data_IF_804598244868
#
_entry.id   IF_804598244868
#
_cell.length_a   1.000
_cell.length_b   1.000
_cell.length_c   1.000
_cell.angle_alpha   90.00
_cell.angle_beta   90.00
_cell.angle_gamma   90.00
#
_symmetry.space_group_name_H-M   'P 1'
#
loop_
_entity.id
_entity.type
_entity.pdbx_description
1 polymer ?
#
# COMPACT_ATOMS: atom_id res chain seq x y z
N UNK A 1 -3.05 -25.93 0.43
CA UNK A 1 -2.22 -25.05 1.93
C UNK A 1 -1.45 -24.45 1.78
N UNK A 2 -1.68 -23.26 2.43
CA UNK A 2 -1.13 -21.95 2.11
C UNK A 2 0.23 -21.81 2.60
N UNK A 3 1.40 -21.99 2.38
CA UNK A 3 2.41 -21.97 3.15
C UNK A 3 2.89 -21.01 4.67
N UNK A 4 3.24 -21.35 5.55
CA UNK A 4 3.67 -20.50 6.70
C UNK A 4 4.92 -19.31 6.31
N UNK A 5 4.21 -18.49 6.70
CA UNK A 5 5.11 -17.06 6.48
C UNK A 5 6.19 -17.27 6.84
N UNK A 6 7.58 -17.03 6.72
CA UNK A 6 8.79 -16.97 6.86
C UNK A 6 9.72 -16.04 7.07
N UNK A 7 9.05 -14.73 6.46
CA UNK A 7 9.31 -13.65 6.93
C UNK A 7 8.07 -12.39 6.74
N UNK A 8 8.84 -10.96 7.54
CA UNK A 8 7.78 -10.05 7.87
C UNK A 8 7.00 -9.94 6.36
N UNK A 9 7.72 -9.49 5.61
CA UNK A 9 6.89 -9.39 4.27
C UNK A 9 5.81 -10.53 3.61
N UNK A 10 6.21 -11.33 3.65
CA UNK A 10 5.21 -12.97 3.51
C UNK A 10 3.97 -12.75 4.62
N UNK A 11 4.20 -12.50 5.82
CA UNK A 11 3.49 -12.56 6.58
C UNK A 11 2.63 -10.89 6.51
N UNK A 12 2.84 -10.05 6.00
CA UNK A 12 2.22 -9.08 5.87
C UNK A 12 1.50 -9.01 4.34
N UNK A 13 2.16 -9.72 3.47
CA UNK A 13 1.23 -10.33 2.16
C UNK A 13 -0.12 -10.72 2.37
N UNK A 14 0.01 -12.10 3.31
CA UNK A 14 -0.96 -13.37 3.21
C UNK A 14 -1.70 -12.11 4.24
N UNK A 15 -1.76 -11.12 5.36
CA UNK A 15 -2.97 -10.67 5.91
C UNK A 15 -3.71 -9.72 5.08
N UNK A 16 -2.48 -8.60 4.44
CA UNK A 16 -3.40 -7.79 3.53
C UNK A 16 -3.95 -8.68 2.72
N UNK A 17 -3.77 -9.59 2.21
CA UNK A 17 -4.87 -10.58 1.10
C UNK A 17 -6.11 -10.92 2.00
N UNK A 18 -5.72 -10.91 3.27
CA UNK A 18 -7.42 -11.41 3.61
C UNK A 18 -8.07 -9.80 3.82
N UNK A 19 -7.43 -8.94 4.62
CA UNK A 19 -7.53 -7.29 4.12
C UNK A 19 -8.56 -7.08 2.67
N UNK A 20 -7.61 -6.67 1.76
CA UNK A 20 -8.13 -6.48 0.58
C UNK A 20 -9.17 -7.53 -0.60
N UNK A 21 -9.02 -8.61 0.28
CA UNK A 21 -9.75 -9.40 -1.23
C UNK A 21 -10.16 -10.43 -0.85
N UNK A 22 -10.47 -10.52 0.66
CA UNK A 22 -11.75 -10.93 1.50
C UNK A 22 -12.70 -10.02 2.64
N UNK A 23 -12.32 -9.10 2.61
CA UNK A 23 -12.71 -8.17 3.54
C UNK A 23 -12.56 -8.66 4.87
N UNK A 24 -11.33 -8.85 5.23
CA UNK A 24 -11.68 -9.01 6.57
C UNK A 24 -10.88 -7.63 7.28
N UNK A 25 -11.23 -7.38 8.56
CA UNK A 25 -11.26 -6.48 9.65
C UNK A 25 -9.16 -6.62 9.59
N UNK A 26 -8.48 -5.05 9.20
CA UNK A 26 -7.17 -5.40 9.55
C UNK A 26 -6.30 -5.74 11.07
N UNK A 27 -7.52 -5.52 11.96
CA UNK A 27 -7.06 -5.55 13.48
C UNK A 27 -7.13 -7.19 13.59
N UNK A 28 -8.19 -7.72 13.36
CA UNK A 28 -8.45 -8.91 13.23
C UNK A 28 -7.48 -10.14 12.70
N UNK A 29 -7.38 -9.56 10.89
CA UNK A 29 -6.43 -10.20 9.94
C UNK A 29 -4.67 -10.32 10.72
N UNK A 30 -4.95 -8.97 11.22
CA UNK A 30 -2.87 -8.86 11.56
C UNK A 30 -2.86 -9.30 13.40
N UNK A 31 -4.17 -9.62 14.25
CA UNK A 31 -3.71 -10.79 15.20
C UNK A 31 -3.94 -12.06 15.01
N UNK A 32 -4.60 -12.27 13.99
CA UNK A 32 -4.82 -13.92 13.47
C UNK A 32 -3.33 -14.18 12.78
N UNK A 33 -2.98 -13.68 11.74
CA UNK A 33 -1.81 -13.94 10.94
C UNK A 33 -0.27 -13.58 11.95
N UNK A 34 -0.53 -12.91 12.72
CA UNK A 34 0.77 -13.38 13.92
C UNK A 34 0.75 -14.46 14.82
N UNK A 35 -0.60 -15.08 15.44
CA UNK A 35 -1.10 -15.60 16.26
C UNK A 35 0.42 -16.71 15.81
N UNK A 36 0.95 -17.39 16.58
CA UNK A 36 2.18 -18.72 15.93
C UNK A 36 2.88 -18.40 15.20
N UNK A 37 2.52 -17.17 14.19
CA UNK A 37 3.72 -17.02 13.50
C UNK A 37 5.42 -16.92 14.03
N UNK A 38 6.28 -17.59 13.58
CA UNK A 38 7.71 -18.12 13.58
C UNK A 38 8.28 -16.63 13.25
N UNK A 39 8.07 -15.27 13.32
CA UNK A 39 8.20 -14.21 14.09
C UNK A 39 9.25 -13.63 15.13
N UNK A 40 10.35 -13.00 14.49
CA UNK A 40 11.04 -12.41 16.04
C UNK A 40 9.89 -11.20 15.85
N UNK A 41 10.08 -10.86 17.56
CA UNK A 41 9.60 -9.18 17.71
C UNK A 41 9.86 -7.70 16.75
N UNK A 42 10.79 -8.06 16.31
CA UNK A 42 11.14 -7.07 15.26
C UNK A 42 10.38 -7.26 14.04
N UNK A 43 10.16 -8.83 13.38
CA UNK A 43 9.64 -8.36 12.30
C UNK A 43 8.24 -8.80 12.61
N UNK A 44 7.59 -9.30 13.54
CA UNK A 44 6.35 -8.75 13.84
C UNK A 44 5.93 -6.96 14.24
N UNK A 45 6.46 -6.34 14.80
CA UNK A 45 6.77 -4.74 14.45
C UNK A 45 6.74 -4.56 12.64
N UNK A 46 7.56 -4.79 12.39
CA UNK A 46 7.67 -4.54 10.81
C UNK A 46 6.43 -5.49 9.98
N UNK A 47 5.71 -6.02 10.10
CA UNK A 47 4.65 -6.78 9.85
C UNK A 47 3.62 -6.14 9.89
N UNK A 48 3.11 -5.48 11.33
CA UNK A 48 2.27 -4.66 12.01
C UNK A 48 2.52 -3.08 11.16
N UNK A 49 3.96 -2.65 10.67
CA UNK A 49 4.07 -1.34 10.10
C UNK A 49 3.78 -1.65 8.91
N UNK A 50 4.02 -2.35 8.10
CA UNK A 50 4.17 -2.99 6.87
C UNK A 50 2.06 -3.09 6.45
N UNK A 51 1.34 -3.53 7.70
CA UNK A 51 0.04 -3.82 7.36
C UNK A 51 -0.72 -2.83 7.13
N UNK A 52 -0.66 -1.86 8.54
CA UNK A 52 -1.50 -0.63 9.21
C UNK A 52 -0.61 0.60 7.95
N UNK A 53 0.04 0.53 7.45
CA UNK A 53 0.44 1.20 6.59
C UNK A 53 -0.18 1.27 5.15
N UNK A 54 0.48 0.35 4.65
CA UNK A 54 -0.54 0.00 3.26
C UNK A 54 -2.05 0.29 3.49
N UNK A 55 -2.72 -0.14 4.09
CA UNK A 55 -3.82 -0.13 4.28
C UNK A 55 -4.60 1.31 4.58
N UNK A 56 -3.58 2.10 5.27
CA UNK A 56 -3.88 3.36 5.74
C UNK A 56 -3.72 4.21 4.11
N UNK A 57 -2.48 3.98 3.63
CA UNK A 57 -2.02 4.76 2.43
C UNK A 57 -2.61 4.31 0.89
N UNK A 58 -3.54 3.10 1.19
CA UNK A 58 -3.82 2.80 -0.03
C UNK A 58 -4.20 3.54 -1.20
N UNK A 59 -5.08 4.56 -0.86
CA UNK A 59 -5.44 5.64 -2.22
C UNK A 59 -4.73 6.41 -2.87
N UNK A 60 -3.41 6.74 -1.59
CA UNK A 60 -2.18 7.28 -2.29
C UNK A 60 -1.18 6.46 -3.13
N UNK A 61 -0.81 5.08 -2.08
CA UNK A 61 -0.56 3.99 -3.18
C UNK A 61 -1.04 3.59 -4.56
N UNK A 62 -1.99 3.96 -4.21
CA UNK A 62 -2.70 3.35 -6.43
C UNK A 62 -2.55 4.65 -6.96
N UNK A 63 -2.48 5.84 -6.37
CA UNK A 63 -2.30 7.49 -7.09
C UNK A 63 -0.72 7.18 -7.91
N UNK A 64 0.04 7.08 -7.15
CA UNK A 64 1.26 6.79 -7.73
C UNK A 64 1.72 5.29 -8.67
N UNK A 65 1.09 4.59 -8.03
CA UNK A 65 0.91 2.90 -8.81
C UNK A 65 0.59 3.15 -10.41
N UNK A 66 -0.86 4.05 -10.24
CA UNK A 66 -1.42 4.51 -11.42
C UNK A 66 -0.34 5.27 -12.97
N UNK A 67 0.31 5.58 -12.53
CA UNK A 67 1.57 6.71 -12.92
C UNK A 67 3.05 6.00 -13.70
N UNK A 68 2.95 4.76 -13.51
CA UNK A 68 3.96 3.62 -13.39
C UNK A 68 4.35 2.04 -14.13
N UNK A 69 2.74 1.98 -13.90
CA UNK A 69 1.77 0.73 -14.61
C UNK A 69 1.37 1.13 -15.96
N UNK A 70 1.60 0.28 -16.92
CA UNK A 70 0.81 1.04 -18.14
C UNK A 70 -0.34 0.59 -18.29
N UNK A 71 -1.23 0.02 -17.14
CA UNK A 71 -2.73 -0.41 -17.48
C UNK A 71 -3.62 -0.20 -16.31
N UNK A 72 -4.91 0.08 -16.58
CA UNK A 72 -5.30 0.24 -15.26
C UNK A 72 -5.16 -0.53 -14.06
N UNK A 73 -5.04 0.03 -12.67
CA UNK A 73 -5.09 -1.37 -12.06
C UNK A 73 -5.61 -2.55 -11.48
N UNK A 74 -7.28 -1.95 -11.76
CA UNK A 74 -8.10 -2.89 -11.65
C UNK A 74 -8.58 -3.94 -12.83
N UNK A 75 -7.16 -3.84 -13.57
CA UNK A 75 -7.38 -5.06 -14.20
C UNK A 75 -6.02 -6.10 -14.22
N UNK A 76 -4.92 -5.51 -12.99
CA UNK A 76 -4.25 -6.35 -12.61
C UNK A 76 -4.96 -7.35 -11.89
N UNK A 77 -4.13 -8.52 -11.98
CA UNK A 77 -4.61 -10.02 -10.71
C UNK A 77 -4.46 -9.36 -9.61
N UNK A 78 -5.59 -9.37 -9.13
CA UNK A 78 -5.32 -8.89 -6.92
C UNK A 78 -4.25 -9.10 -6.32
N UNK A 79 -3.55 -10.30 -6.27
CA UNK A 79 -2.55 -10.45 -5.49
C UNK A 79 -1.69 -9.31 -6.34
N UNK A 80 -1.37 -9.52 -6.87
CA UNK A 80 -0.13 -8.58 -7.89
C UNK A 80 -0.36 -7.10 -7.85
N UNK A 81 -1.30 -6.68 -7.64
CA UNK A 81 -1.78 -5.37 -6.61
C UNK A 81 -1.74 -5.70 -5.48
N UNK A 82 -1.91 -6.07 -4.37
CA UNK A 82 -1.42 -5.92 -3.23
C UNK A 82 -0.30 -5.93 -2.95
N UNK A 83 0.83 -6.78 -3.62
CA UNK A 83 2.46 -6.78 -3.49
C UNK A 83 2.68 -5.55 -4.42
N UNK A 84 2.29 -4.82 -5.31
CA UNK A 84 3.00 -3.67 -5.74
C UNK A 84 2.59 -2.64 -4.50
N UNK A 85 1.19 -2.28 -3.54
CA UNK A 85 0.75 -2.05 -2.76
C UNK A 85 2.16 -1.79 -1.88
N UNK A 86 2.06 -2.85 -1.26
CA UNK A 86 2.99 -3.35 -0.28
C UNK A 86 4.33 -3.03 -0.67
N UNK A 87 4.83 -3.31 -1.82
CA UNK A 87 6.68 -2.55 -2.34
C UNK A 87 6.65 -1.45 -2.25
N UNK A 88 5.10 -0.30 -3.09
CA UNK A 88 5.22 0.80 -2.98
C UNK A 88 5.22 1.54 -1.57
N UNK A 89 4.22 1.36 -0.62
CA UNK A 89 4.50 1.80 0.76
C UNK A 89 5.76 1.38 1.68
N UNK A 90 6.84 0.51 1.12
CA UNK A 90 8.03 0.52 1.45
C UNK A 90 8.86 1.42 1.11
N UNK A 91 8.65 1.80 -0.65
CA UNK A 91 9.42 3.15 -0.93
C UNK A 91 9.24 4.43 -0.79
N UNK A 92 8.17 4.89 -0.32
CA UNK A 92 7.81 5.92 -0.32
C UNK A 92 7.22 6.46 0.97
N UNK A 93 7.84 5.28 2.43
CA UNK A 93 7.33 5.62 3.48
C UNK A 93 8.14 5.03 4.78
N UNK A 94 9.17 4.46 4.27
CA UNK A 94 10.54 3.63 4.71
C UNK A 94 11.50 3.62 4.32
N UNK A 95 11.90 5.28 4.60
CA UNK A 95 13.68 5.93 4.44
C UNK A 95 14.54 4.21 5.01
N UNK A 96 14.20 3.75 5.89
CA UNK A 96 15.44 2.79 6.40
C UNK A 96 15.19 1.24 5.60
N UNK A 97 14.42 1.26 4.61
CA UNK A 97 14.28 0.21 3.81
C UNK A 97 15.03 0.73 2.52
N UNK A 98 16.27 -0.12 1.81
CA UNK A 98 16.64 0.56 0.41
C UNK A 98 16.04 0.05 -0.43
N UNK A 99 15.84 0.89 -1.47
CA UNK A 99 14.47 0.53 -2.20
C UNK A 99 14.80 -0.61 -3.55
N UNK A 100 16.65 -0.92 -3.43
CA UNK A 100 16.64 -2.22 -3.88
C UNK A 100 16.10 -3.56 -3.40
N UNK A 101 16.21 -3.13 -1.88
CA UNK A 101 15.34 -4.31 -0.72
C UNK A 101 13.87 -4.14 -0.99
N UNK A 102 13.66 -3.50 -0.78
CA UNK A 102 11.53 -3.22 -1.20
C UNK A 102 11.71 -3.86 -2.42
N UNK A 103 12.24 -3.58 -3.82
CA UNK A 103 11.62 -3.98 -5.04
C UNK A 103 11.76 -5.89 -5.72
N UNK A 104 13.36 -5.95 -4.66
CA UNK A 104 13.48 -7.24 -5.05
C UNK A 104 12.91 -8.67 -4.09
N UNK A 105 12.23 -7.60 -2.90
CA UNK A 105 11.59 -8.60 -1.96
C UNK A 105 10.14 -8.31 -2.59
N UNK A 106 9.78 -7.55 -2.85
CA UNK A 106 8.66 -7.79 -3.65
C UNK A 106 8.40 -8.48 -4.87
N UNK A 107 9.66 -8.79 -5.75
CA UNK A 107 9.37 -9.83 -6.92
C UNK A 107 9.78 -11.07 -6.79
N UNK A 108 10.34 -11.35 -5.45
CA UNK A 108 10.21 -12.84 -4.72
C UNK A 108 8.82 -12.82 -4.07
N UNK A 109 8.07 -12.21 -3.57
CA UNK A 109 6.70 -12.55 -3.48
C UNK A 109 5.89 -12.69 -4.68
N UNK A 110 6.34 -12.23 -5.70
CA UNK A 110 5.25 -12.10 -6.93
C UNK A 110 5.47 -13.50 -7.48
N UNK A 111 6.34 -13.83 -7.50
CA UNK A 111 7.31 -15.47 -8.38
C UNK A 111 6.28 -16.47 -7.66
N UNK A 112 6.66 -15.95 -6.22
CA UNK A 112 6.39 -16.91 -4.98
C UNK A 112 4.89 -17.63 -5.23
N UNK A 113 3.88 -16.20 -4.78
CA UNK A 113 2.32 -16.16 -4.83
C UNK A 113 2.01 -16.17 -6.11
N UNK A 114 2.17 -15.79 -7.08
CA UNK A 114 1.17 -15.70 -8.35
C UNK A 114 1.81 -16.21 -9.55
N UNK A 115 3.04 -15.48 -10.01
CA UNK A 115 3.73 -16.55 -11.26
C UNK A 115 5.17 -15.51 -11.59
N UNK A 116 5.88 -16.74 -12.31
CA UNK A 116 6.99 -15.95 -12.84
C UNK A 116 6.98 -14.85 -13.72
N UNK A 117 5.74 -14.40 -14.43
CA UNK A 117 5.46 -13.52 -15.22
C UNK A 117 5.27 -12.16 -14.52
N UNK A 118 4.47 -12.01 -13.09
CA UNK A 118 4.19 -11.35 -12.04
C UNK A 118 5.54 -10.47 -11.74
N UNK A 119 6.41 -11.41 -11.69
CA UNK A 119 7.71 -10.24 -10.93
C UNK A 119 8.23 -9.88 -12.10
N UNK A 120 8.65 -10.32 -13.27
CA UNK A 120 8.73 -8.70 -14.39
C UNK A 120 8.00 -7.69 -14.54
N UNK A 121 7.00 -7.86 -14.28
CA UNK A 121 5.97 -6.53 -13.90
C UNK A 121 5.92 -5.54 -12.40
N UNK A 122 6.06 -6.65 -12.02
CA UNK A 122 6.43 -5.87 -10.43
C UNK A 122 7.89 -5.31 -10.14
N UNK A 123 8.72 -5.64 -10.49
CA UNK A 123 10.08 -5.55 -11.02
C UNK A 123 9.72 -3.76 -11.88
N UNK A 124 9.21 -3.78 -12.69
CA UNK A 124 9.50 -2.53 -13.59
C UNK A 124 8.64 -1.86 -12.83
N UNK A 125 7.62 -1.61 -12.42
CA UNK A 125 6.53 -0.68 -12.39
C UNK A 125 7.55 -0.43 -10.56
N UNK A 126 7.44 -0.96 -9.50
CA UNK A 126 8.49 -0.59 -8.41
C UNK A 126 9.91 -0.01 -8.71
N UNK A 127 10.80 0.08 -9.44
CA UNK A 127 11.76 0.31 -9.85
C UNK A 127 11.72 2.00 -10.68
N UNK A 128 10.47 1.65 -11.48
CA UNK A 128 10.37 2.70 -12.18
C UNK A 128 9.43 4.04 -11.30
N UNK A 129 8.75 3.33 -9.83
CA UNK A 129 8.37 4.39 -8.87
C UNK A 129 9.79 4.92 -8.23
N UNK A 130 10.48 4.17 -8.04
CA UNK A 130 11.49 4.37 -6.89
C UNK A 130 12.44 5.43 -7.77
N UNK A 131 12.54 5.64 -9.03
CA UNK A 131 13.22 6.58 -10.08
C UNK A 131 12.53 8.43 -10.07
N UNK A 132 11.22 7.96 -9.77
CA UNK A 132 10.31 8.64 -10.13
C UNK A 132 9.36 9.28 -8.99
N UNK A 133 9.38 9.10 -8.02
CA UNK A 133 8.64 9.50 -6.68
C UNK A 133 8.59 10.79 -6.39
N UNK A 134 9.87 11.74 -6.29
CA UNK A 134 10.19 12.67 -6.25
C UNK A 134 9.88 13.90 -7.32
N UNK A 135 9.63 13.13 -8.58
CA UNK A 135 8.89 13.98 -9.55
C UNK A 135 7.65 14.58 -9.36
N UNK A 136 6.72 13.34 -8.43
CA UNK A 136 5.30 13.56 -8.89
C UNK A 136 5.00 14.70 -7.54
N UNK A 137 4.15 15.10 -7.88
CA UNK A 137 3.57 15.82 -6.99
C UNK A 137 1.31 16.20 -7.38
N UNK A 138 1.35 16.13 -6.27
CA UNK A 138 -0.54 15.71 -6.26
C UNK A 138 -1.07 17.03 -6.68
N UNK A 139 -1.96 16.66 -7.49
CA UNK A 139 -2.73 17.82 -8.54
C UNK A 139 -2.83 18.80 -7.43
N UNK A 140 -3.18 19.95 -8.15
CA UNK A 140 -3.32 21.07 -7.47
C UNK A 140 -4.15 22.06 -8.07
N UNK A 141 -4.78 23.64 -7.47
CA UNK A 141 -5.67 24.13 -8.31
C UNK A 141 -6.55 23.79 -7.41
N UNK A 142 -7.79 24.98 -7.24
CA UNK A 142 -9.12 24.47 -6.88
C UNK A 142 -10.17 23.60 -7.45
N UNK A 143 -9.89 22.71 -8.73
CA UNK A 143 -10.62 21.59 -9.29
C UNK A 143 -10.37 20.68 -8.60
N UNK A 144 -9.45 20.22 -7.68
CA UNK A 144 -8.20 19.00 -7.81
C UNK A 144 -8.39 19.24 -5.94
N UNK A 145 -8.89 20.43 -5.26
CA UNK A 145 -8.69 20.67 -3.54
C UNK A 145 -8.93 19.26 -2.80
N UNK A 146 -10.11 18.65 -3.35
CA UNK A 146 -10.38 17.75 -2.42
C UNK A 146 -9.73 16.06 -2.94
N UNK A 147 -9.15 16.03 -3.76
CA UNK A 147 -8.48 14.96 -4.41
C UNK A 147 -6.92 15.65 -3.62
N UNK A 148 -6.36 16.38 -3.80
CA UNK A 148 -5.15 16.65 -3.11
C UNK A 148 -5.15 16.40 -1.52
N UNK A 149 -6.34 16.58 -0.84
CA UNK A 149 -6.48 16.49 0.64
C UNK A 149 -6.50 15.49 0.95
N UNK A 150 -7.29 14.31 -0.40
CA UNK A 150 -7.52 12.89 0.06
C UNK A 150 -6.02 12.11 0.41
N UNK A 151 -5.05 12.45 -1.31
CA UNK A 151 -4.08 12.17 -0.94
C UNK A 151 -3.07 12.07 0.10
N UNK A 152 -3.20 13.46 0.51
CA UNK A 152 -2.27 13.96 1.23
C UNK A 152 -2.27 13.47 2.76
N UNK A 153 -3.71 13.48 3.05
CA UNK A 153 -3.96 12.95 4.38
C UNK A 153 -4.36 11.30 4.30
N UNK A 154 -4.31 10.22 3.42
CA UNK A 154 -4.95 9.20 3.47
C UNK A 154 -6.21 9.12 3.80
N UNK A 155 -7.78 9.31 3.21
CA UNK A 155 -9.01 9.67 3.40
C UNK A 155 -9.21 9.17 1.93
N UNK A 156 -10.33 8.83 1.87
CA UNK A 156 -11.58 8.38 0.52
C UNK A 156 -11.75 9.89 0.51
N UNK A 157 -11.89 10.18 -0.67
CA UNK A 157 -12.22 11.79 -1.45
C UNK A 157 -13.75 12.31 -0.91
N UNK A 158 -14.52 10.29 -1.20
CA UNK A 158 -15.95 11.29 -0.74
C UNK A 158 -16.01 11.42 0.59
N UNK A 159 -15.35 11.39 1.54
CA UNK A 159 -14.96 11.33 3.35
C UNK A 159 -14.64 12.71 2.87
N UNK A 160 -13.92 13.24 2.51
CA UNK A 160 -13.38 14.75 2.72
C UNK A 160 -13.93 15.51 2.33
N UNK A 161 -14.93 15.19 0.98
CA UNK A 161 -16.28 15.81 0.22
C UNK A 161 -17.37 15.94 1.09
N UNK A 162 -17.96 15.01 2.03
CA UNK A 162 -18.86 14.94 3.09
C UNK A 162 -18.42 16.04 4.41
N UNK A 163 -17.36 15.95 4.72
CA UNK A 163 -16.63 17.00 5.86
C UNK A 163 -16.56 18.57 5.36
N UNK A 164 -16.39 18.20 4.30
CA UNK A 164 -16.31 20.22 3.80
C UNK A 164 -17.97 20.61 3.62
N UNK A 165 -18.67 19.75 2.94
CA UNK A 165 -20.16 20.00 2.96
C UNK A 165 -20.77 20.45 4.40
N UNK A 166 -20.61 19.63 5.42
CA UNK A 166 -20.88 19.66 6.44
C UNK A 166 -20.06 20.71 7.56
N UNK A 167 -18.72 21.03 7.50
CA UNK A 167 -17.90 21.91 8.40
C UNK A 167 -17.47 23.06 7.46
N UNK A 168 -17.63 23.01 6.58
CA UNK A 168 -16.17 23.84 5.75
C UNK A 168 -14.82 23.04 5.44
N UNK A 169 -14.52 23.89 4.27
CA UNK A 169 -12.99 22.95 3.93
C UNK A 169 -11.82 23.55 5.50
N UNK A 170 -11.63 24.51 6.27
CA UNK A 170 -10.67 24.49 6.67
C UNK A 170 -10.77 23.50 8.09
N UNK A 171 -11.85 23.17 8.47
CA UNK A 171 -12.53 22.08 9.33
C UNK A 171 -12.34 20.62 8.20
N UNK A 172 -12.77 20.63 7.66
CA UNK A 172 -12.60 19.41 7.41
C UNK A 172 -11.31 18.99 7.15
N UNK A 173 -9.76 19.83 6.67
CA UNK A 173 -8.80 19.36 6.61
C UNK A 173 -8.39 19.03 8.37
N UNK A 174 -8.58 19.75 9.28
CA UNK A 174 -7.98 19.89 10.23
C UNK A 174 -8.30 18.27 11.04
N UNK A 175 -9.81 18.07 10.52
CA UNK A 175 -10.48 16.07 10.51
C UNK A 175 -9.57 15.09 9.84
N UNK A 176 -8.65 16.27 8.90
CA UNK A 176 -8.31 14.89 8.26
C UNK A 176 -6.98 14.88 8.44
N UNK A 177 -6.25 15.92 9.00
CA UNK A 177 -5.10 15.92 9.63
C UNK A 177 -5.12 14.99 11.20
N UNK A 178 -6.08 14.71 11.73
CA UNK A 178 -6.37 14.52 13.21
C UNK A 178 -6.01 12.81 13.43
#
# INVERSE_FOLDING_TARGET
MKGTAKNPREAALLILEQIFLRGAYANLALAQGLRGAPLSPLDRKLTTELVYGTVKTMGTLDWYLSRVVNRPLRKLDPLVLVILRLGAYQLMYLDRIPASAACNESVKLAKKWVHEGAGKLVNGALRQLARTRDQWKFPQGPDHELERIALEYYHPEWLVRRWKFRYGLEEAVKLCAF
#
